data_IF_129280580717
#
_entry.id   IF_129280580717
#
_cell.length_a   1.000
_cell.length_b   1.000
_cell.length_c   1.000
_cell.angle_alpha   90.00
_cell.angle_beta   90.00
_cell.angle_gamma   90.00
#
_symmetry.space_group_name_H-M   'P 1'
#
loop_
_entity.id
_entity.type
_entity.pdbx_description
1 polymer ?
#
# COMPACT_ATOMS: atom_id res chain seq x y z
N UNK A 1 1.53 -2.99 15.31
CA UNK A 1 1.71 -2.76 13.72
C UNK A 1 2.41 -1.18 13.47
N UNK A 2 1.49 -0.04 14.18
CA UNK A 2 1.95 1.25 13.58
C UNK A 2 2.56 1.78 14.47
N UNK A 3 3.53 1.61 15.72
CA UNK A 3 4.14 1.88 16.81
C UNK A 3 2.96 2.83 17.48
N UNK A 4 3.68 3.60 18.50
CA UNK A 4 2.75 4.87 19.30
C UNK A 4 3.81 5.59 19.87
N UNK A 5 3.64 6.55 20.45
CA UNK A 5 4.08 7.45 21.33
C UNK A 5 3.20 7.76 22.62
N UNK A 6 3.52 6.90 23.54
CA UNK A 6 2.94 7.94 24.95
C UNK A 6 3.70 9.10 25.28
N UNK A 7 3.61 10.27 25.60
CA UNK A 7 3.82 11.46 26.49
C UNK A 7 3.25 11.54 27.54
N UNK A 8 3.05 10.45 28.88
CA UNK A 8 2.60 11.67 29.97
C UNK A 8 3.81 11.77 30.98
N UNK A 9 3.48 12.85 31.80
CA UNK A 9 4.10 12.99 33.14
C UNK A 9 4.45 11.68 33.21
N UNK A 10 5.86 11.73 33.59
CA UNK A 10 6.46 10.17 33.76
C UNK A 10 6.35 9.03 33.38
N UNK A 11 6.27 9.33 32.40
CA UNK A 11 6.13 8.19 31.06
C UNK A 11 6.35 8.32 29.08
N UNK A 12 7.35 8.55 29.09
CA UNK A 12 7.57 8.82 27.67
C UNK A 12 8.12 7.74 27.18
N UNK A 13 7.46 7.00 26.41
CA UNK A 13 7.41 5.92 25.83
C UNK A 13 7.35 6.04 24.46
N UNK A 14 8.15 5.74 23.22
CA UNK A 14 8.17 5.84 21.84
C UNK A 14 8.38 4.36 21.04
N UNK A 15 7.47 3.88 20.51
CA UNK A 15 7.62 2.53 19.09
C UNK A 15 7.39 3.19 18.29
N UNK A 16 8.69 2.67 17.44
CA UNK A 16 9.07 3.10 15.89
C UNK A 16 7.98 1.90 15.58
N UNK A 17 7.48 2.36 14.24
CA UNK A 17 6.41 1.36 13.34
C UNK A 17 7.06 0.38 12.83
N UNK A 18 7.39 -0.89 13.15
CA UNK A 18 7.79 -1.90 12.29
C UNK A 18 6.73 -1.44 10.69
N UNK A 19 5.56 -1.42 10.46
CA UNK A 19 4.93 -0.95 9.04
C UNK A 19 5.17 0.18 8.86
N UNK A 20 5.72 0.68 7.68
CA UNK A 20 6.21 2.08 7.24
C UNK A 20 5.22 2.13 6.13
N UNK A 21 4.73 3.15 5.97
CA UNK A 21 3.58 3.35 4.29
C UNK A 21 3.92 5.04 3.75
N UNK A 22 4.20 4.64 2.58
CA UNK A 22 4.43 5.69 1.66
C UNK A 22 3.11 6.20 1.28
N UNK A 23 3.03 7.96 1.04
CA UNK A 23 1.55 8.09 0.27
C UNK A 23 1.25 7.84 -1.02
N UNK A 24 0.01 7.41 -1.28
CA UNK A 24 -0.34 7.32 -2.43
C UNK A 24 0.04 8.95 -3.61
N UNK A 25 0.50 8.73 -4.63
CA UNK A 25 0.84 9.28 -5.17
C UNK A 25 0.83 9.38 -6.63
N UNK A 26 -0.34 9.87 -7.67
CA UNK A 26 -0.77 9.96 -8.84
C UNK A 26 0.02 9.33 -9.80
N UNK A 27 0.15 8.59 -10.95
CA UNK A 27 0.50 8.39 -11.93
C UNK A 27 0.53 8.81 -13.12
N UNK A 28 -0.52 10.00 -13.27
CA UNK A 28 -0.33 10.70 -14.22
C UNK A 28 -0.79 12.01 -13.63
N UNK A 29 -0.51 13.13 -14.50
CA UNK A 29 -0.42 14.53 -13.39
C UNK A 29 -2.06 14.67 -13.94
N UNK A 30 -2.53 15.71 -12.78
CA UNK A 30 -3.32 16.50 -12.40
C UNK A 30 -4.06 17.65 -13.60
N UNK A 31 -5.29 16.98 -13.56
CA UNK A 31 -5.99 18.02 -15.34
C UNK A 31 -6.47 18.81 -14.90
N UNK A 32 -6.89 19.17 -13.61
CA UNK A 32 -7.79 20.50 -13.26
C UNK A 32 -8.94 19.90 -13.31
N UNK A 33 -9.44 19.09 -13.28
CA UNK A 33 -11.22 18.20 -13.45
C UNK A 33 -11.86 18.99 -12.19
N UNK A 34 -13.22 19.57 -12.20
CA UNK A 34 -13.81 20.77 -11.76
C UNK A 34 -15.31 20.18 -11.46
N UNK A 35 -15.91 20.02 -10.44
CA UNK A 35 -17.65 19.96 -10.34
C UNK A 35 -18.08 21.08 -9.89
N UNK A 36 -18.91 22.15 -10.66
CA UNK A 36 -19.65 22.98 -10.56
C UNK A 36 -21.50 22.49 -9.92
N UNK A 37 -21.25 22.89 -8.52
CA UNK A 37 -22.28 22.32 -8.13
C UNK A 37 -23.43 23.68 -7.73
N UNK A 38 -24.89 23.15 -7.45
CA UNK A 38 -25.19 24.95 -6.71
C UNK A 38 -26.03 24.62 -5.47
N UNK A 39 -25.84 24.95 -4.44
CA UNK A 39 -26.99 24.72 -3.22
C UNK A 39 -28.04 25.67 -3.06
N UNK A 40 -29.08 25.07 -3.47
CA UNK A 40 -30.10 26.06 -3.53
C UNK A 40 -30.65 26.02 -1.76
N UNK A 41 -30.83 27.04 -1.36
CA UNK A 41 -31.49 27.61 -0.23
C UNK A 41 -33.22 27.23 -0.45
N UNK A 42 -33.90 26.59 0.18
CA UNK A 42 -35.34 26.59 -0.20
C UNK A 42 -36.20 27.74 0.33
N UNK A 43 -37.00 28.14 -1.30
CA UNK A 43 -37.17 29.59 -1.05
C UNK A 43 -36.56 30.83 -1.90
N UNK A 44 -35.90 30.89 -2.65
CA UNK A 44 -35.61 32.11 -3.72
C UNK A 44 -36.09 31.73 -5.12
N UNK A 45 -36.64 32.27 -5.85
CA UNK A 45 -36.57 32.72 -7.30
C UNK A 45 -35.17 33.03 -7.80
N UNK A 46 -34.38 33.21 -6.72
CA UNK A 46 -33.14 34.16 -7.19
C UNK A 46 -32.09 33.01 -7.18
N UNK A 47 -31.86 31.97 -7.51
CA UNK A 47 -30.39 31.09 -7.68
C UNK A 47 -29.97 30.79 -6.59
N UNK A 48 -29.30 29.71 -6.44
CA UNK A 48 -28.51 28.99 -5.39
C UNK A 48 -27.27 29.17 -5.51
N UNK A 49 -26.41 29.48 -4.34
CA UNK A 49 -25.22 29.44 -4.52
C UNK A 49 -24.30 28.80 -5.23
N UNK A 50 -23.19 28.80 -6.00
CA UNK A 50 -22.18 28.33 -6.85
C UNK A 50 -21.43 27.23 -5.51
N UNK A 51 -20.73 26.29 -6.00
CA UNK A 51 -20.20 25.20 -4.75
C UNK A 51 -18.92 24.92 -6.02
N UNK A 52 -17.82 25.11 -5.50
CA UNK A 52 -16.78 24.20 -6.32
C UNK A 52 -16.02 23.27 -5.87
N UNK A 53 -15.80 21.58 -6.54
CA UNK A 53 -15.41 20.67 -5.89
C UNK A 53 -14.30 19.73 -6.97
N UNK A 54 -13.16 20.38 -6.81
CA UNK A 54 -12.19 19.67 -7.55
C UNK A 54 -12.21 17.66 -7.20
N UNK A 55 -12.71 17.51 -8.44
CA UNK A 55 -12.72 15.92 -9.21
C UNK A 55 -11.45 15.54 -9.68
N UNK A 56 -11.27 14.19 -8.92
CA UNK A 56 -9.92 13.63 -9.78
C UNK A 56 -9.82 11.80 -9.44
N UNK A 57 -9.59 11.29 -10.55
CA UNK A 57 -9.55 10.12 -11.05
C UNK A 57 -8.28 9.12 -11.85
N UNK A 58 -7.66 8.46 -11.20
CA UNK A 58 -6.27 8.73 -11.49
C UNK A 58 -5.86 6.94 -11.06
N UNK A 59 -4.75 6.35 -11.48
CA UNK A 59 -4.58 5.24 -10.60
C UNK A 59 -3.38 5.65 -9.67
N UNK A 60 -2.99 5.27 -8.54
CA UNK A 60 -2.23 6.23 -7.61
C UNK A 60 -1.14 5.08 -7.19
N UNK A 61 0.42 5.28 -7.48
CA UNK A 61 1.07 4.44 -6.84
C UNK A 61 1.81 4.60 -4.93
N UNK A 62 2.00 3.98 -4.39
CA UNK A 62 2.37 3.90 -3.47
C UNK A 62 3.11 2.54 -2.75
N UNK A 63 2.74 2.23 -1.63
CA UNK A 63 3.80 1.06 -0.82
C UNK A 63 4.39 1.05 0.56
N UNK A 64 4.76 0.25 0.85
CA UNK A 64 5.67 -0.02 2.13
C UNK A 64 6.41 -0.92 2.61
N UNK A 65 6.93 -0.77 3.71
CA UNK A 65 7.80 -1.74 4.43
C UNK A 65 7.56 -2.17 5.60
N UNK A 66 7.76 -3.57 5.47
CA UNK A 66 7.24 -4.33 7.08
C UNK A 66 8.39 -5.16 7.61
N UNK A 67 8.93 -4.58 8.47
CA UNK A 67 10.38 -4.54 9.36
C UNK A 67 9.78 -6.68 10.16
N UNK A 68 9.58 -7.41 9.52
CA UNK A 68 9.66 -9.01 9.86
C UNK A 68 10.01 -9.22 11.66
N UNK A 69 11.23 -8.69 11.50
CA UNK A 69 12.21 -8.54 12.86
C UNK A 69 11.68 -7.79 14.16
N UNK A 70 10.81 -6.88 13.68
CA UNK A 70 10.57 -5.72 14.73
C UNK A 70 9.29 -5.93 15.12
N UNK A 71 8.08 -6.33 13.85
CA UNK A 71 7.06 -7.25 14.39
C UNK A 71 6.83 -8.02 15.42
N UNK A 72 6.41 -7.59 16.61
CA UNK A 72 5.76 -9.02 17.64
C UNK A 72 6.96 -8.46 18.52
N UNK A 73 7.83 -7.81 18.25
CA UNK A 73 9.04 -7.69 19.52
C UNK A 73 9.10 -6.20 20.17
N UNK A 74 9.32 -6.35 21.77
CA UNK A 74 9.36 -5.00 22.45
C UNK A 74 10.51 -4.92 23.27
N UNK A 75 11.09 -3.74 22.97
CA UNK A 75 12.13 -3.52 23.75
C UNK A 75 11.95 -2.77 25.20
N UNK A 76 12.59 -2.70 26.32
CA UNK A 76 11.99 -2.30 27.73
C UNK A 76 11.92 -0.81 27.85
N UNK A 77 12.45 -0.51 26.19
CA UNK A 77 12.31 1.49 26.19
C UNK A 77 10.93 1.51 25.85
N UNK A 78 10.05 0.62 25.28
CA UNK A 78 8.65 0.90 24.41
C UNK A 78 7.84 0.03 25.37
N UNK A 79 8.14 -1.00 26.26
CA UNK A 79 6.73 -1.32 27.06
C UNK A 79 7.27 -0.99 29.08
N UNK A 80 6.46 -0.99 29.71
CA UNK A 80 6.80 -0.68 30.80
C UNK A 80 7.61 -1.96 31.37
N UNK A 81 7.13 -3.43 30.80
CA UNK A 81 7.53 -4.79 31.48
C UNK A 81 9.01 -4.60 30.95
N UNK A 82 9.55 -6.25 31.13
CA UNK A 82 10.76 -6.18 30.67
C UNK A 82 10.34 -6.25 29.21
N UNK A 83 11.63 -6.73 27.98
CA UNK A 83 11.27 -6.52 26.77
C UNK A 83 10.48 -8.09 26.50
N UNK A 84 9.86 -8.11 25.61
CA UNK A 84 8.91 -9.34 25.25
C UNK A 84 8.53 -9.66 23.36
N UNK A 85 8.80 -10.34 23.77
CA UNK A 85 8.16 -11.22 21.90
C UNK A 85 7.04 -11.75 22.07
N UNK A 86 6.07 -11.49 21.37
CA UNK A 86 4.64 -12.18 20.95
C UNK A 86 4.97 -13.26 20.26
N UNK A 87 4.20 -14.72 20.56
CA UNK A 87 4.27 -15.79 19.88
C UNK A 87 3.98 -15.84 17.83
N UNK A 88 5.01 -16.66 17.67
CA UNK A 88 4.76 -16.46 16.23
C UNK A 88 3.64 -16.41 15.84
N UNK A 89 2.47 -17.22 15.72
CA UNK A 89 1.23 -17.53 15.67
C UNK A 89 0.62 -16.25 15.60
N UNK A 90 0.35 -15.32 16.56
CA UNK A 90 -0.14 -14.23 16.54
C UNK A 90 0.52 -13.09 16.08
N UNK A 91 1.62 -12.83 15.84
CA UNK A 91 2.71 -12.23 15.10
C UNK A 91 2.22 -12.23 13.38
N UNK A 92 1.89 -13.49 13.30
CA UNK A 92 1.52 -14.06 11.64
C UNK A 92 -0.14 -13.65 11.58
N UNK A 93 -0.77 -13.98 12.60
CA UNK A 93 -2.37 -13.69 12.28
C UNK A 93 -2.48 -11.87 12.76
N UNK A 94 -1.74 -11.41 12.78
CA UNK A 94 -1.77 -9.59 12.77
C UNK A 94 -0.82 -9.35 11.37
N UNK A 95 0.09 -9.66 10.95
CA UNK A 95 0.20 -9.55 9.32
C UNK A 95 -1.08 -10.05 8.51
N UNK A 96 -1.45 -11.54 8.59
CA UNK A 96 -2.67 -11.66 7.68
C UNK A 96 -3.39 -10.88 8.01
N UNK A 97 -4.21 -10.10 8.95
CA UNK A 97 -5.49 -9.03 9.24
C UNK A 97 -4.68 -7.80 8.31
N UNK A 98 -3.70 -7.60 8.67
CA UNK A 98 -3.00 -6.00 7.88
C UNK A 98 -2.91 -6.35 6.06
N UNK A 99 -2.56 -7.67 5.50
CA UNK A 99 -2.99 -7.75 4.13
C UNK A 99 -4.00 -8.13 3.76
N UNK A 100 -4.76 -8.72 4.71
CA UNK A 100 -6.23 -8.40 4.24
C UNK A 100 -7.01 -6.68 4.37
N UNK A 101 -6.39 -6.31 4.75
CA UNK A 101 -7.16 -4.70 5.48
C UNK A 101 -6.50 -4.02 4.60
N UNK A 102 -5.25 -4.37 3.55
CA UNK A 102 -4.51 -3.77 2.21
C UNK A 102 -5.43 -4.42 1.11
N UNK A 103 -5.85 -5.13 0.84
CA UNK A 103 -6.14 -6.43 -0.31
C UNK A 103 -7.68 -5.38 -0.35
N UNK A 104 -8.69 -5.08 0.73
CA UNK A 104 -9.80 -4.64 0.71
C UNK A 104 -9.60 -2.89 1.24
N UNK A 105 -8.83 -2.72 1.01
CA UNK A 105 -8.68 -1.25 1.09
C UNK A 105 -9.53 0.30 0.92
N UNK A 106 -10.29 0.43 2.32
CA UNK A 106 -11.57 1.90 1.81
C UNK A 106 -11.48 2.79 2.87
N UNK A 107 -11.42 4.11 2.44
CA UNK A 107 -11.09 5.48 2.75
C UNK A 107 -12.46 5.96 2.71
N UNK A 108 -12.37 6.78 3.70
CA UNK A 108 -13.71 7.54 4.08
C UNK A 108 -13.92 8.99 3.65
N UNK A 109 -13.20 9.45 2.94
CA UNK A 109 -13.42 10.76 2.49
C UNK A 109 -14.40 11.02 1.37
N UNK A 110 -15.17 11.68 1.38
CA UNK A 110 -16.37 12.13 0.76
C UNK A 110 -17.27 10.86 -0.33
N UNK A 111 -16.89 9.57 0.21
CA UNK A 111 -17.21 8.60 -0.53
C UNK A 111 -18.97 8.68 -0.90
N UNK A 112 -19.72 9.31 0.00
CA UNK A 112 -20.96 9.41 0.04
C UNK A 112 -21.02 10.57 -1.52
N UNK A 113 -20.85 11.06 -1.94
CA UNK A 113 -20.45 11.75 -3.44
C UNK A 113 -19.83 11.43 -4.47
N UNK A 114 -18.94 10.88 -3.79
CA UNK A 114 -17.31 10.64 -4.73
C UNK A 114 -17.30 9.10 -4.60
N UNK A 115 -18.04 7.94 -4.89
CA UNK A 115 -17.86 7.13 -4.60
C UNK A 115 -16.21 6.86 -5.22
N UNK A 116 -15.15 5.63 -4.75
CA UNK A 116 -13.76 5.82 -5.26
C UNK A 116 -13.75 4.22 -4.51
N UNK A 117 -13.00 3.55 -5.69
CA UNK A 117 -12.27 2.25 -5.58
C UNK A 117 -10.56 2.20 -5.12
N UNK A 118 -10.19 2.62 -3.99
CA UNK A 118 -8.80 2.49 -3.61
C UNK A 118 -8.29 0.82 -3.64
N UNK A 119 -8.82 -0.21 -3.61
CA UNK A 119 -8.24 -1.46 -3.68
C UNK A 119 -7.13 -1.50 -4.64
N UNK A 120 -5.96 -2.28 -4.22
CA UNK A 120 -4.89 -2.43 -5.23
C UNK A 120 -5.39 -3.41 -6.41
N UNK A 121 -4.93 -2.38 -7.50
CA UNK A 121 -5.23 -3.18 -9.09
C UNK A 121 -4.26 -3.72 -9.47
N UNK A 122 -2.82 -3.67 -9.12
CA UNK A 122 -1.30 -4.10 -9.23
C UNK A 122 -0.76 -3.86 -7.99
N UNK A 123 0.45 -5.06 -7.33
CA UNK A 123 0.84 -5.07 -6.02
C UNK A 123 2.51 -5.81 -6.37
N UNK A 124 3.09 -5.45 -5.87
CA UNK A 124 4.59 -6.29 -6.34
C UNK A 124 4.99 -6.49 -4.32
N UNK A 125 5.69 -7.70 -3.76
CA UNK A 125 5.63 -8.14 -2.59
C UNK A 125 7.10 -8.36 -3.19
N UNK A 126 7.96 -7.89 -2.23
CA UNK A 126 9.14 -8.09 -2.82
C UNK A 126 9.70 -8.70 -0.94
N UNK A 127 10.72 -10.04 -1.18
CA UNK A 127 11.00 -10.65 0.38
C UNK A 127 12.36 -9.94 -0.04
N UNK A 128 13.09 -9.01 1.50
CA UNK A 128 14.66 -8.71 1.16
C UNK A 128 15.27 -9.20 2.17
N UNK A 129 16.13 -8.82 2.48
CA UNK A 129 17.63 -9.41 3.73
C UNK A 129 17.79 -8.12 3.99
N UNK A 130 17.84 -6.80 3.51
CA UNK A 130 17.97 -5.58 4.04
C UNK A 130 17.07 -4.46 4.03
N UNK A 131 16.49 -3.80 4.46
CA UNK A 131 15.08 -2.86 5.13
C UNK A 131 15.60 -1.76 3.56
N UNK A 132 15.27 -1.87 2.14
CA UNK A 132 15.38 -1.00 1.03
C UNK A 132 14.00 -1.26 0.49
N UNK A 133 13.25 0.20 0.62
CA UNK A 133 12.40 0.18 0.11
C UNK A 133 12.34 0.40 -1.62
N UNK A 134 13.14 -0.22 -2.39
CA UNK A 134 13.80 0.16 -3.76
C UNK A 134 12.04 0.15 -4.83
N UNK A 135 11.38 -0.66 -4.36
CA UNK A 135 10.21 -0.56 -5.63
C UNK A 135 9.00 1.04 -5.07
N UNK A 136 9.34 1.68 -4.22
CA UNK A 136 8.43 2.83 -4.38
C UNK A 136 8.85 3.04 -5.39
N UNK A 137 9.88 3.23 -6.53
CA UNK A 137 9.70 3.92 -6.99
C UNK A 137 10.13 3.18 -8.88
N UNK A 138 9.69 1.97 -8.73
CA UNK A 138 10.14 1.24 -9.56
C UNK A 138 8.71 1.03 -10.63
N UNK A 139 7.49 1.25 -9.85
CA UNK A 139 6.63 1.13 -10.42
C UNK A 139 5.76 2.42 -11.68
N UNK A 140 5.87 2.64 -12.76
CA UNK A 140 5.40 3.52 -13.54
C UNK A 140 4.51 2.93 -14.59
N UNK A 141 3.58 4.07 -15.57
CA UNK A 141 2.74 3.69 -16.19
C UNK A 141 2.86 4.64 -17.56
N UNK A 142 2.96 4.05 -18.65
CA UNK A 142 2.70 4.91 -19.77
C UNK A 142 0.91 6.13 -20.13
N UNK A 143 1.13 6.67 -21.03
CA UNK A 143 0.09 7.60 -21.01
C UNK A 143 -1.26 7.06 -21.42
N UNK A 144 -1.24 5.79 -21.41
CA UNK A 144 -2.23 4.68 -21.86
C UNK A 144 -2.62 3.74 -20.48
N UNK A 145 -1.90 3.86 -19.33
CA UNK A 145 -2.06 3.42 -18.21
C UNK A 145 -1.23 1.51 -17.86
N UNK A 146 -0.68 1.45 -19.15
CA UNK A 146 0.20 0.49 -19.30
C UNK A 146 1.31 0.26 -18.47
N UNK A 147 1.77 -0.59 -17.45
CA UNK A 147 3.06 -0.60 -16.62
C UNK A 147 4.12 -1.28 -17.36
N UNK A 148 4.60 0.35 -17.19
CA UNK A 148 6.02 -0.13 -17.49
C UNK A 148 7.23 -1.43 -16.82
N UNK A 149 7.23 -2.47 -18.02
CA UNK A 149 7.51 -3.88 -17.19
C UNK A 149 9.44 -3.85 -17.68
N UNK A 150 9.72 -2.93 -18.42
CA UNK A 150 11.47 -2.61 -18.58
C UNK A 150 12.00 -2.25 -17.25
N UNK A 151 11.28 -1.65 -16.60
CA UNK A 151 11.60 -0.31 -15.76
C UNK A 151 11.75 -1.17 -14.22
N UNK A 152 10.41 -1.90 -14.40
CA UNK A 152 10.49 -3.04 -13.32
C UNK A 152 11.41 -4.08 -12.76
N UNK A 153 11.75 -4.63 -13.96
CA UNK A 153 12.43 -5.52 -14.37
C UNK A 153 13.99 -4.93 -14.02
N UNK A 154 14.22 -3.68 -14.70
CA UNK A 154 15.35 -3.34 -13.94
C UNK A 154 16.00 -2.84 -12.71
N UNK A 155 14.85 -2.73 -11.90
CA UNK A 155 14.86 -2.60 -10.53
C UNK A 155 15.04 -3.58 -9.70
N UNK A 156 14.38 -4.27 -10.48
CA UNK A 156 14.44 -5.82 -9.78
C UNK A 156 15.72 -7.08 -9.58
N UNK A 157 16.17 -6.72 -10.98
CA UNK A 157 17.63 -7.16 -11.37
C UNK A 157 18.74 -6.23 -10.44
N UNK A 158 18.34 -4.77 -10.03
CA UNK A 158 19.99 -4.28 -9.78
C UNK A 158 19.93 -4.57 -7.98
N UNK A 159 18.82 -5.12 -7.50
CA UNK A 159 18.37 -5.45 -6.11
C UNK A 159 18.26 -6.80 -6.07
N UNK A 160 18.48 -7.50 -7.05
CA UNK A 160 18.55 -9.46 -7.07
C UNK A 160 19.65 -10.00 -5.78
N UNK A 161 20.43 -9.21 -5.57
CA UNK A 161 21.39 -10.24 -4.45
C UNK A 161 20.60 -9.82 -3.23
N UNK A 162 20.11 -9.06 -2.99
CA UNK A 162 19.33 -8.40 -1.45
C UNK A 162 18.03 -9.15 -1.68
N UNK A 163 17.26 -9.48 -2.75
CA UNK A 163 15.96 -9.97 -2.75
C UNK A 163 16.03 -11.72 -2.26
N UNK A 164 15.25 -11.86 -2.06
CA UNK A 164 15.02 -13.41 -2.09
C UNK A 164 13.58 -13.98 -2.70
N UNK A 165 12.81 -13.54 -2.58
CA UNK A 165 11.35 -13.90 -3.62
C UNK A 165 10.82 -12.48 -3.97
N UNK A 166 10.13 -12.61 -5.47
CA UNK A 166 8.75 -11.48 -5.48
C UNK A 166 7.79 -12.32 -5.80
N UNK A 167 6.62 -11.34 -5.51
CA UNK A 167 4.93 -12.33 -5.81
C UNK A 167 4.68 -10.75 -6.65
N UNK A 168 4.14 -10.87 -7.81
CA UNK A 168 3.19 -9.74 -8.41
C UNK A 168 1.98 -10.30 -8.42
N UNK A 169 1.06 -9.50 -8.00
CA UNK A 169 -0.47 -9.46 -8.00
C UNK A 169 -1.25 -8.43 -9.37
N UNK A 170 -2.16 -9.15 -9.93
CA UNK A 170 -2.53 -8.65 -11.05
C UNK A 170 -3.89 -8.51 -11.33
N UNK A 171 -4.50 -7.79 -12.02
CA UNK A 171 -5.88 -7.00 -12.11
C UNK A 171 -5.86 -6.93 -13.64
N UNK A 172 -7.16 -7.47 -14.31
CA UNK A 172 -7.58 -6.89 -15.47
C UNK A 172 -7.72 -5.21 -15.91
N UNK A 173 -7.67 -4.25 -15.09
CA UNK A 173 -7.91 -3.12 -14.65
C UNK A 173 -6.68 -2.33 -15.31
N UNK A 174 -5.62 -3.03 -15.19
CA UNK A 174 -4.17 -2.47 -15.57
C UNK A 174 -3.68 -3.10 -16.30
N UNK A 175 -3.04 -2.25 -17.79
CA UNK A 175 -2.55 -3.17 -18.84
C UNK A 175 -1.26 -3.38 -17.96
N UNK A 176 -0.95 -4.99 -17.58
CA UNK A 176 0.13 -5.74 -17.33
C UNK A 176 0.59 -6.59 -18.02
N UNK A 177 -0.06 -6.76 -19.25
CA UNK A 177 0.30 -7.90 -20.07
C UNK A 177 1.77 -7.91 -20.27
N UNK A 178 2.85 -6.84 -20.42
CA UNK A 178 4.62 -7.07 -20.32
C UNK A 178 4.90 -7.72 -19.27
N UNK A 179 4.15 -7.73 -17.97
CA UNK A 179 4.89 -8.17 -17.06
C UNK A 179 4.35 -9.53 -17.36
N UNK A 180 3.36 -10.23 -17.43
CA UNK A 180 2.65 -11.42 -17.59
C UNK A 180 3.87 -12.48 -18.58
N UNK A 181 4.03 -12.12 -19.76
CA UNK A 181 5.27 -12.35 -20.54
C UNK A 181 6.32 -12.72 -19.61
N UNK A 182 6.96 -12.24 -18.48
CA UNK A 182 8.13 -12.68 -17.98
C UNK A 182 8.13 -14.12 -16.85
N UNK A 183 9.05 -14.81 -17.56
CA UNK A 183 9.20 -16.06 -16.52
C UNK A 183 10.79 -15.91 -16.05
N UNK A 184 10.81 -15.89 -14.42
CA UNK A 184 11.54 -16.28 -13.88
C UNK A 184 11.48 -16.98 -12.74
N UNK A 185 12.55 -17.49 -12.30
CA UNK A 185 12.51 -18.36 -11.08
C UNK A 185 11.63 -18.00 -9.68
N UNK A 186 12.22 -16.65 -9.70
CA UNK A 186 12.43 -16.17 -8.65
C UNK A 186 11.15 -14.97 -7.93
N UNK A 187 10.25 -15.27 -9.51
CA UNK A 187 9.62 -14.14 -9.74
C UNK A 187 8.05 -15.02 -9.89
N UNK A 188 6.76 -15.10 -9.22
CA UNK A 188 5.44 -15.37 -9.26
C UNK A 188 4.55 -14.49 -9.67
N UNK A 189 3.72 -14.15 -10.86
CA UNK A 189 2.77 -13.53 -11.29
C UNK A 189 1.77 -14.10 -10.97
N UNK A 190 0.43 -14.01 -10.54
CA UNK A 190 -0.45 -14.56 -9.81
C UNK A 190 -1.85 -13.54 -9.96
N UNK A 191 -3.11 -14.10 -9.86
CA UNK A 191 -4.22 -12.95 -9.55
C UNK A 191 -4.04 -12.34 -8.27
N UNK A 192 -4.47 -11.08 -7.70
CA UNK A 192 -3.99 -10.34 -6.91
C UNK A 192 -4.63 -10.81 -5.02
N UNK A 193 -5.53 -11.71 -5.79
CA UNK A 193 -6.19 -12.55 -4.50
C UNK A 193 -5.24 -13.33 -4.53
N UNK A 194 -4.97 -14.05 -5.14
CA UNK A 194 -3.85 -15.37 -5.18
C UNK A 194 -2.43 -14.97 -4.33
N UNK A 195 -2.01 -13.95 -5.03
CA UNK A 195 -0.82 -13.31 -4.64
C UNK A 195 -0.53 -13.03 -3.10
N UNK A 196 -1.98 -11.91 -2.47
CA UNK A 196 -1.81 -11.92 -1.32
C UNK A 196 -1.92 -13.64 -0.06
N UNK A 197 -2.81 -14.70 -0.68
CA UNK A 197 -2.66 -15.54 -0.07
C UNK A 197 -1.41 -16.35 -0.23
N UNK A 198 -0.67 -15.88 -1.45
CA UNK A 198 0.65 -16.84 -1.48
C UNK A 198 1.69 -16.04 -0.48
N UNK A 199 1.72 -14.34 -0.30
CA UNK A 199 2.33 -14.25 0.44
C UNK A 199 2.18 -14.38 2.32
N UNK A 200 1.13 -14.38 2.37
CA UNK A 200 0.80 -14.75 3.91
C UNK A 200 1.27 -16.39 4.04
N UNK A 201 0.82 -17.26 2.59
CA UNK A 201 1.86 -18.71 3.05
C UNK A 201 3.20 -18.43 3.64
N UNK A 202 3.93 -17.64 2.58
CA UNK A 202 5.31 -17.47 2.71
C UNK A 202 5.03 -16.92 3.82
N UNK A 203 5.23 -15.57 4.83
CA UNK A 203 5.41 -15.58 5.58
C UNK A 203 4.81 -16.29 6.95
N UNK A 204 4.28 -17.61 6.54
CA UNK A 204 3.94 -18.48 7.96
C UNK A 204 5.05 -19.64 7.98
N UNK A 205 5.98 -19.58 6.56
CA UNK A 205 7.13 -20.72 6.71
C UNK A 205 8.41 -19.95 7.12
N UNK A 206 8.34 -18.22 7.48
CA UNK A 206 9.56 -17.74 7.89
C UNK A 206 9.56 -17.78 9.22
#
# INVERSE_FOLDING_TARGET
>A
LFGYMIAVTGDNRKRTSPVRIAPLVSLFPYRGDRDLLTKTRKASDKGGNMVETEIYSTFMRGGGLIELDRVGKFDSSEIKDKATEIPVVERNRRLSIFLDSLMTLWTGGKQTNILSDISPKFIVFSFQTVKLPFLLEAVSCDTKGKVDAAKLLDSLSNYSTVTTQVIIGTTGVIDSSEIEAITKDDIQILPIAEAFARVKETLFKL
#
